data_IF_381994388504
#
_entry.id   IF_381994388504
#
_cell.length_a   1.000
_cell.length_b   1.000
_cell.length_c   1.000
_cell.angle_alpha   90.00
_cell.angle_beta   90.00
_cell.angle_gamma   90.00
#
_symmetry.space_group_name_H-M   'P 1'
#
loop_
_entity.id
_entity.type
_entity.pdbx_description
1 polymer ?
#
# COMPACT_ATOMS: atom_id res chain seq x y z
N UNK A 1 11.68 23.34 23.86
CA UNK A 1 11.89 21.93 23.13
C UNK A 1 11.56 22.21 21.67
N UNK A 2 11.80 22.09 21.17
CA UNK A 2 11.23 22.18 19.55
C UNK A 2 10.42 21.04 19.10
N UNK A 3 9.17 20.82 18.56
CA UNK A 3 8.52 19.48 18.28
C UNK A 3 9.15 19.02 16.55
N UNK A 4 9.52 17.72 17.29
CA UNK A 4 9.95 17.14 15.66
C UNK A 4 8.80 16.70 14.71
N UNK A 5 8.50 17.41 13.72
CA UNK A 5 7.72 16.78 13.04
C UNK A 5 8.06 15.82 12.10
N UNK A 6 7.72 14.90 12.44
CA UNK A 6 8.11 13.15 11.47
C UNK A 6 7.41 12.83 10.34
N UNK A 7 6.46 13.84 10.12
CA UNK A 7 5.30 14.03 9.13
C UNK A 7 4.76 14.72 8.59
N UNK A 8 4.78 15.06 7.21
CA UNK A 8 4.55 16.05 6.38
C UNK A 8 3.69 15.35 5.33
N UNK A 9 2.75 16.67 5.00
CA UNK A 9 1.61 16.30 4.20
C UNK A 9 1.41 17.70 3.18
N UNK A 10 1.88 17.18 1.94
CA UNK A 10 1.46 17.36 0.15
C UNK A 10 0.26 17.62 -0.20
N UNK A 11 0.23 18.70 -1.19
CA UNK A 11 -0.61 18.40 -2.61
C UNK A 11 -0.10 17.86 -3.90
N UNK A 12 -0.19 17.19 -4.65
CA UNK A 12 -0.20 17.03 -5.84
C UNK A 12 -0.44 17.76 -6.62
N UNK A 13 -0.31 18.69 -7.41
CA UNK A 13 -0.09 19.67 -8.08
C UNK A 13 -0.55 19.22 -9.70
N UNK A 14 -0.04 17.97 -10.02
CA UNK A 14 0.05 17.47 -11.15
C UNK A 14 -0.63 16.92 -11.42
N UNK A 15 -2.10 16.58 -10.74
CA UNK A 15 -2.59 15.22 -10.44
C UNK A 15 -3.15 15.10 -12.29
N UNK A 16 -3.53 16.06 -13.14
CA UNK A 16 -4.01 15.48 -14.19
C UNK A 16 -2.99 14.42 -15.16
N UNK A 17 -1.69 15.13 -14.89
CA UNK A 17 -1.02 14.11 -15.39
C UNK A 17 -0.29 12.91 -14.43
N UNK A 18 -0.49 12.74 -13.54
CA UNK A 18 -0.04 11.30 -12.67
C UNK A 18 -1.68 10.42 -12.32
N UNK A 19 -2.65 10.78 -12.52
CA UNK A 19 -3.80 10.23 -12.35
C UNK A 19 -4.00 8.71 -12.40
N UNK A 20 -4.06 8.74 -13.48
CA UNK A 20 -4.12 6.92 -14.31
C UNK A 20 -3.35 6.62 -13.78
N UNK A 21 -1.91 6.51 -13.51
CA UNK A 21 -0.96 5.93 -12.79
C UNK A 21 -1.27 5.81 -11.40
N UNK A 22 -1.22 6.89 -10.32
CA UNK A 22 -1.73 6.37 -9.16
C UNK A 22 -3.28 5.76 -9.25
N UNK A 23 -3.97 5.55 -9.67
CA UNK A 23 -5.13 5.10 -10.06
C UNK A 23 -4.92 3.35 -10.02
N UNK A 24 -3.71 3.07 -11.19
CA UNK A 24 -3.70 2.06 -11.55
C UNK A 24 -2.41 1.23 -9.96
N UNK A 25 -1.60 2.17 -9.53
CA UNK A 25 -1.45 1.53 -8.28
C UNK A 25 -2.25 1.17 -7.50
N UNK A 26 -3.21 2.13 -7.30
CA UNK A 26 -3.91 2.09 -6.28
C UNK A 26 -5.26 0.59 -6.16
N UNK A 27 -5.49 0.04 -7.53
CA UNK A 27 -5.96 -0.50 -7.95
C UNK A 27 -5.28 -2.17 -8.23
N UNK A 28 -4.05 -1.95 -8.23
CA UNK A 28 -3.25 -3.19 -7.93
C UNK A 28 -2.73 -3.74 -6.89
N UNK A 29 -2.69 -2.23 -5.10
CA UNK A 29 -2.84 -2.61 -3.93
C UNK A 29 -4.43 -3.61 -3.74
N UNK A 30 -5.48 -2.97 -4.16
CA UNK A 30 -6.48 -3.61 -3.56
C UNK A 30 -6.81 -5.11 -4.19
N UNK A 31 -6.05 -5.08 -5.30
CA UNK A 31 -6.28 -6.48 -6.24
C UNK A 31 -5.34 -7.47 -5.23
N UNK A 32 -3.50 -7.42 -4.55
CA UNK A 32 -3.13 -7.75 -4.50
C UNK A 32 -3.75 -8.52 -2.63
N UNK A 33 -4.43 -6.77 -2.13
CA UNK A 33 -4.91 -7.17 -0.56
C UNK A 33 -6.14 -8.28 -0.79
N UNK A 34 -6.55 -8.05 -2.05
CA UNK A 34 -8.05 -9.33 -1.68
C UNK A 34 -7.13 -10.81 -2.37
N UNK A 35 -5.72 -11.13 -3.05
CA UNK A 35 -5.43 -12.18 -2.90
C UNK A 35 -4.75 -12.68 -1.26
N UNK A 36 -4.25 -11.62 -0.94
CA UNK A 36 -3.52 -12.17 0.45
C UNK A 36 -4.95 -12.80 1.05
N UNK A 37 -5.80 -11.83 1.55
CA UNK A 37 -7.13 -12.02 2.03
C UNK A 37 -7.51 -13.49 2.31
N UNK A 38 -7.66 -13.65 0.34
CA UNK A 38 -8.39 -14.84 0.14
C UNK A 38 -7.60 -16.15 0.52
N UNK A 39 -5.81 -16.46 0.73
CA UNK A 39 -4.76 -17.35 1.80
C UNK A 39 -4.92 -16.93 2.10
N UNK A 40 -5.10 -16.52 3.10
CA UNK A 40 -5.62 -15.97 4.92
C UNK A 40 -6.77 -17.47 5.05
N UNK A 41 -7.29 -17.02 4.16
CA UNK A 41 -9.14 -17.63 4.62
C UNK A 41 -9.10 -19.18 4.47
N UNK A 42 -8.33 -19.71 3.48
CA UNK A 42 -7.91 -20.90 3.08
C UNK A 42 -6.97 -21.78 4.23
N UNK A 43 -6.08 -20.94 4.97
CA UNK A 43 -5.10 -21.60 5.64
C UNK A 43 -5.93 -21.48 7.03
N UNK A 44 -6.72 -20.32 7.40
CA UNK A 44 -7.87 -20.15 8.37
C UNK A 44 -8.92 -21.44 8.32
N UNK A 45 -9.76 -21.72 7.29
CA UNK A 45 -10.45 -23.09 6.92
C UNK A 45 -9.71 -24.56 6.87
N UNK A 46 -8.71 -24.54 6.62
CA UNK A 46 -7.53 -25.81 7.38
C UNK A 46 -7.10 -26.24 8.05
N UNK A 47 -6.15 -24.68 9.11
CA UNK A 47 -5.26 -24.92 10.03
C UNK A 47 -6.01 -24.47 11.19
N UNK A 48 -7.11 -23.22 11.01
CA UNK A 48 -7.48 -22.71 12.19
C UNK A 48 -6.59 -21.44 12.28
N UNK A 49 -5.55 -21.21 11.58
CA UNK A 49 -4.57 -20.29 12.23
C UNK A 49 -4.38 -19.13 10.93
N UNK A 50 -4.26 -17.78 11.21
CA UNK A 50 -4.24 -16.47 10.39
C UNK A 50 -2.58 -16.59 9.87
N UNK A 51 -2.25 -16.88 8.66
CA UNK A 51 -0.95 -16.32 8.24
C UNK A 51 -0.49 -15.01 8.83
N UNK A 52 0.64 -15.17 9.06
CA UNK A 52 1.35 -13.28 9.34
C UNK A 52 2.03 -13.12 8.03
N UNK A 53 2.85 -11.89 7.93
CA UNK A 53 3.26 -10.95 6.87
C UNK A 53 4.05 -11.63 6.67
N UNK A 54 5.10 -12.03 7.55
CA UNK A 54 6.75 -13.36 6.75
C UNK A 54 5.48 -14.03 5.86
N UNK A 55 4.88 -15.21 6.37
CA UNK A 55 3.99 -16.17 5.09
C UNK A 55 3.23 -15.73 4.50
N UNK A 56 2.46 -14.33 4.32
CA UNK A 56 1.73 -13.57 3.23
C UNK A 56 3.05 -13.55 1.70
N UNK A 57 4.18 -12.85 2.71
CA UNK A 57 5.14 -12.47 1.58
C UNK A 57 5.89 -13.68 1.33
N UNK A 58 6.05 -14.74 1.79
CA UNK A 58 7.02 -15.99 1.51
C UNK A 58 6.23 -16.34 0.08
N UNK A 59 4.49 -16.44 0.39
CA UNK A 59 3.51 -17.38 -0.33
C UNK A 59 3.76 -16.54 -1.83
N UNK A 60 3.09 -15.32 -1.42
CA UNK A 60 2.76 -14.52 -2.35
C UNK A 60 3.90 -13.74 -3.17
N UNK A 61 4.80 -14.06 -2.81
CA UNK A 61 6.00 -12.91 -3.32
C UNK A 61 6.20 -13.65 -5.20
N UNK A 62 5.83 -14.52 -5.21
CA UNK A 62 6.07 -14.72 -6.69
C UNK A 62 4.34 -15.01 -7.70
N UNK A 63 3.73 -14.53 -7.24
CA UNK A 63 2.25 -14.05 -7.30
C UNK A 63 1.91 -13.18 -8.21
N UNK A 64 1.41 -13.41 -9.61
CA UNK A 64 1.34 -12.14 -10.53
C UNK A 64 0.75 -10.89 -10.29
N UNK A 65 -0.08 -10.62 -9.39
CA UNK A 65 -0.40 -9.28 -8.36
C UNK A 65 0.87 -8.37 -7.91
N UNK A 66 1.65 -9.56 -7.09
CA UNK A 66 2.79 -8.75 -6.51
C UNK A 66 3.53 -8.20 -7.21
N UNK A 67 4.12 -8.12 -8.59
CA UNK A 67 4.60 -7.48 -9.30
C UNK A 67 4.11 -6.19 -9.80
N UNK A 68 2.59 -6.29 -9.41
CA UNK A 68 1.93 -5.42 -9.87
C UNK A 68 2.35 -3.71 -9.01
N UNK A 69 2.67 -4.00 -8.27
CA UNK A 69 3.52 -2.74 -7.16
C UNK A 69 4.88 -3.19 -7.16
N UNK A 70 5.45 -2.32 -7.20
CA UNK A 70 7.04 -2.04 -6.78
C UNK A 70 7.57 -3.25 -5.21
N UNK A 71 8.60 -4.14 -4.93
CA UNK A 71 8.38 -4.84 -4.06
C UNK A 71 8.26 -4.58 -2.82
N UNK A 72 8.44 -3.58 -2.09
CA UNK A 72 8.27 -2.95 -0.82
C UNK A 72 7.02 -2.34 -0.73
N UNK A 73 6.46 -2.31 -2.11
CA UNK A 73 5.11 -1.27 -1.83
C UNK A 73 4.18 -2.64 -1.76
N UNK A 74 4.15 -3.81 -2.55
CA UNK A 74 3.97 -4.68 -2.12
C UNK A 74 3.98 -5.47 -1.00
N UNK A 75 4.80 -5.51 -0.38
CA UNK A 75 5.38 -5.62 1.17
C UNK A 75 4.45 -5.45 2.12
N UNK A 76 4.21 -3.73 1.90
CA UNK A 76 3.56 -3.02 3.09
C UNK A 76 1.74 -3.29 2.85
N UNK A 77 1.64 -3.80 1.38
CA UNK A 77 0.32 -4.32 1.40
C UNK A 77 -0.02 -5.64 1.99
N UNK A 78 0.47 -6.65 2.46
CA UNK A 78 0.33 -7.66 2.94
C UNK A 78 0.62 -7.22 4.30
N UNK A 79 1.54 -6.64 4.90
CA UNK A 79 1.53 -6.34 6.79
C UNK A 79 0.18 -5.48 6.51
N UNK A 80 -0.01 -4.29 6.19
CA UNK A 80 -1.40 -3.98 6.43
C UNK A 80 -2.55 -4.90 6.58
N UNK A 81 -2.39 -6.18 5.99
CA UNK A 81 -3.57 -7.11 5.69
C UNK A 81 -3.28 -7.66 7.74
N UNK A 82 -1.89 -8.14 7.80
CA UNK A 82 -1.90 -8.94 9.22
C UNK A 82 -2.09 -8.07 9.77
N UNK A 83 -1.80 -6.86 9.93
CA UNK A 83 -2.16 -5.79 11.15
C UNK A 83 -3.78 -5.46 11.22
N UNK A 84 -4.41 -5.34 10.07
CA UNK A 84 -5.73 -5.76 10.73
C UNK A 84 -6.58 -7.23 10.82
N UNK A 85 -6.04 -8.26 10.62
CA UNK A 85 -6.14 -9.53 11.19
C UNK A 85 -5.83 -9.45 13.08
N UNK A 86 -4.61 -9.07 13.12
CA UNK A 86 -4.25 -8.52 14.26
C UNK A 86 -5.26 -8.03 15.36
N UNK A 87 -5.54 -6.89 14.55
CA UNK A 87 -6.53 -5.68 14.92
C UNK A 87 -7.84 -6.51 15.65
N UNK A 88 -8.10 -7.28 14.19
CA UNK A 88 -9.75 -7.85 14.67
C UNK A 88 -9.88 -9.04 15.70
N UNK A 89 -8.39 -9.57 15.87
CA UNK A 89 -8.53 -10.67 16.43
C UNK A 89 -8.21 -10.09 18.14
N UNK A 90 -7.35 -9.15 18.41
CA UNK A 90 -7.18 -8.38 19.60
C UNK A 90 -8.51 -8.18 19.84
N UNK A 91 -9.36 -7.24 19.11
CA UNK A 91 -10.70 -6.63 19.57
C UNK A 91 -11.80 -8.30 19.69
N UNK A 92 -12.12 -9.25 19.30
CA UNK A 92 -12.39 -10.35 19.69
C UNK A 92 -12.05 -11.39 20.73
N UNK A 93 -10.97 -11.32 21.30
CA UNK A 93 -9.88 -11.54 22.48
C UNK A 93 -10.85 -10.29 23.53
N UNK A 94 -11.15 -9.29 23.47
CA UNK A 94 -11.31 -8.25 24.30
C UNK A 94 -12.90 -8.21 24.26
N UNK A 95 -13.38 -9.48 24.18
CA UNK A 95 -14.91 -9.44 24.24
C UNK A 95 -15.64 -9.31 23.36
N UNK A 96 -15.44 -7.97 22.09
CA UNK A 96 -16.31 -7.70 21.17
C UNK A 96 -16.22 -9.05 19.77
N UNK A 97 -18.14 -9.57 20.37
CA UNK A 97 -18.62 -10.52 19.58
C UNK A 97 -19.01 -10.01 18.08
N UNK A 98 -19.10 -8.25 17.92
CA UNK A 98 -19.35 -7.89 17.00
C UNK A 98 -18.21 -7.34 15.89
N UNK A 99 -17.06 -7.83 16.14
CA UNK A 99 -15.74 -7.45 15.27
C UNK A 99 -15.47 -8.26 14.42
N UNK A 100 -15.42 -7.80 13.21
CA UNK A 100 -15.69 -8.68 11.92
C UNK A 100 -14.14 -8.50 11.52
N UNK A 101 -13.55 -9.60 10.67
CA UNK A 101 -12.41 -9.97 10.16
C UNK A 101 -12.15 -8.71 8.66
N UNK A 102 -10.97 -8.36 8.26
CA UNK A 102 -11.00 -7.81 7.16
C UNK A 102 -11.11 -8.08 6.03
N UNK A 103 -12.11 -7.43 5.39
CA UNK A 103 -13.37 -7.70 4.02
C UNK A 103 -12.11 -7.66 2.88
N UNK A 104 -12.55 -8.15 1.54
CA UNK A 104 -12.27 -7.78 0.51
C UNK A 104 -12.37 -6.15 0.11
N UNK A 105 -11.56 -5.70 -0.69
CA UNK A 105 -11.38 -4.40 -1.32
C UNK A 105 -12.07 -4.60 -2.45
N UNK A 106 -13.36 -4.69 -2.60
CA UNK A 106 -14.41 -4.55 -4.04
C UNK A 106 -15.70 -3.92 -3.63
N UNK A 107 -16.55 -3.92 -4.58
CA UNK A 107 -17.30 -3.35 -4.61
C UNK A 107 -18.34 -3.70 -5.81
N UNK A 108 -19.01 -5.48 -5.70
CA UNK A 108 -19.66 -5.88 -7.25
C UNK A 108 -18.29 -6.15 -7.80
N UNK A 109 -18.03 -6.00 -8.77
CA UNK A 109 -17.39 -5.85 -9.81
C UNK A 109 -16.03 -4.76 -9.70
N UNK A 110 -15.85 -3.54 -9.21
CA UNK A 110 -15.50 -2.63 -8.95
C UNK A 110 -14.26 -2.46 -7.22
N UNK A 111 -13.19 -2.32 -7.78
CA UNK A 111 -12.25 -2.56 -6.84
C UNK A 111 -12.10 -1.13 -6.35
N UNK A 112 -12.49 -0.27 -5.52
CA UNK A 112 -12.18 0.92 -5.21
C UNK A 112 -10.28 0.81 -5.01
N UNK A 113 -9.99 1.86 -4.52
CA UNK A 113 -8.38 2.54 -4.93
C UNK A 113 -7.93 2.36 -3.41
N UNK A 114 -6.52 1.53 -2.99
CA UNK A 114 -6.19 1.81 -1.86
C UNK A 114 -5.31 2.57 -1.87
N UNK A 115 -5.23 3.33 -0.63
CA UNK A 115 -3.56 3.55 -0.31
C UNK A 115 -2.59 2.88 -0.45
N UNK A 116 -1.62 3.24 -1.43
CA UNK A 116 -0.45 3.03 -1.39
C UNK A 116 1.05 3.69 -0.69
N UNK A 117 1.37 2.62 0.33
CA UNK A 117 2.87 3.23 1.01
C UNK A 117 3.89 2.94 0.13
N UNK A 118 4.80 3.82 0.08
CA UNK A 118 6.33 3.90 -0.77
C UNK A 118 7.56 3.71 0.57
N UNK A 119 7.99 2.73 0.65
CA UNK A 119 9.24 2.46 1.62
C UNK A 119 10.92 3.39 0.68
N UNK A 120 11.94 3.43 1.36
CA UNK A 120 13.34 4.08 0.77
C UNK A 120 13.30 3.88 -0.77
N UNK A 121 13.15 2.22 -1.05
CA UNK A 121 13.94 2.18 -2.40
C UNK A 121 12.06 2.44 -3.13
N UNK A 122 10.99 2.13 -2.56
CA UNK A 122 10.19 2.68 -3.60
C UNK A 122 9.81 3.88 -4.26
N UNK A 123 10.39 5.16 -3.77
CA UNK A 123 10.24 6.29 -3.94
C UNK A 123 11.52 7.13 -4.11
N UNK A 124 12.14 8.50 -4.66
CA UNK A 124 13.00 9.68 -4.62
C UNK A 124 12.49 10.87 -4.32
N UNK A 125 12.72 11.49 -3.19
CA UNK A 125 12.19 12.87 -3.11
C UNK A 125 13.34 13.98 -3.76
N UNK A 126 12.89 14.82 -4.23
CA UNK A 126 13.28 16.12 -4.74
C UNK A 126 12.83 17.07 -4.17
N UNK A 127 13.68 17.79 -2.81
CA UNK A 127 13.02 19.13 -2.40
C UNK A 127 12.77 20.36 -3.04
N UNK A 128 14.39 20.62 -3.62
CA UNK A 128 14.67 21.43 -4.31
C UNK A 128 13.39 21.94 -5.93
N UNK A 129 13.53 20.76 -6.37
CA UNK A 129 12.34 20.73 -7.51
C UNK A 129 11.03 20.36 -6.93
N UNK A 130 10.87 20.00 -5.63
CA UNK A 130 9.32 19.67 -5.11
C UNK A 130 9.27 18.48 -5.94
N UNK A 131 9.63 17.65 -6.15
CA UNK A 131 9.11 16.68 -6.96
C UNK A 131 9.27 15.14 -5.83
N UNK A 132 8.25 14.30 -6.30
CA UNK A 132 8.67 12.83 -5.71
C UNK A 132 8.21 11.85 -6.76
N UNK A 133 9.43 11.12 -7.18
CA UNK A 133 9.48 9.69 -7.96
C UNK A 133 9.19 8.69 -7.50
N UNK A 134 7.93 8.13 -8.02
CA UNK A 134 7.00 6.56 -6.95
C UNK A 134 7.49 5.41 -8.14
N UNK A 135 7.47 4.70 -7.77
CA UNK A 135 8.35 3.41 -8.32
C UNK A 135 7.18 2.79 -8.87
N UNK A 136 6.62 2.11 -10.06
CA UNK A 136 5.63 0.93 -10.44
C UNK A 136 6.36 0.33 -10.35
N UNK A 137 5.11 -1.28 -10.33
CA UNK A 137 5.40 -2.51 -10.51
C UNK A 137 5.56 -2.82 -11.71
N UNK A 138 6.74 -4.17 -12.17
CA UNK A 138 6.89 -4.36 -12.97
C UNK A 138 5.93 -4.78 -14.36
N UNK A 139 5.28 -5.07 -13.82
CA UNK A 139 3.66 -5.68 -14.97
C UNK A 139 3.14 -3.90 -15.53
N UNK A 140 3.23 -2.97 -14.63
CA UNK A 140 2.72 -1.44 -14.94
C UNK A 140 3.88 -0.82 -15.83
N UNK A 141 5.05 -1.56 -16.16
CA UNK A 141 6.23 -0.51 -16.73
C UNK A 141 5.98 -0.87 -18.34
N UNK A 142 6.16 0.36 -18.88
CA UNK A 142 6.12 -0.10 -20.38
C UNK A 142 7.81 -0.33 -20.84
N UNK A 143 8.41 0.58 -20.14
CA UNK A 143 10.34 -0.01 -19.66
C UNK A 143 10.73 0.60 -18.09
N UNK A 144 11.75 -0.01 -18.59
CA UNK A 144 12.52 -0.52 -16.98
C UNK A 144 12.68 0.94 -15.77
N UNK A 145 12.94 2.12 -16.69
CA UNK A 145 13.13 3.19 -16.12
C UNK A 145 11.76 3.97 -15.84
N UNK A 146 10.24 3.52 -16.28
CA UNK A 146 8.87 4.19 -16.46
C UNK A 146 8.71 4.12 -14.87
N UNK A 147 8.09 5.54 -14.02
CA UNK A 147 7.96 5.84 -12.88
C UNK A 147 7.03 7.38 -13.09
N UNK A 148 6.43 7.24 -12.05
CA UNK A 148 5.45 8.46 -11.71
C UNK A 148 6.29 9.25 -11.11
N UNK A 149 6.46 10.69 -11.73
CA UNK A 149 6.68 12.02 -11.07
C UNK A 149 5.54 12.78 -10.84
N UNK A 150 5.38 12.98 -9.26
CA UNK A 150 4.46 13.63 -8.88
C UNK A 150 5.14 15.10 -8.46
N UNK A 151 4.51 16.25 -8.95
CA UNK A 151 4.82 17.95 -8.36
C UNK A 151 4.11 17.77 -7.02
N UNK A 152 4.75 18.05 -6.12
CA UNK A 152 3.95 18.33 -4.70
C UNK A 152 4.09 20.17 -4.36
N UNK A 153 3.33 20.38 -3.41
CA UNK A 153 3.22 21.18 -2.62
C UNK A 153 2.82 21.13 -1.12
N UNK A 154 3.50 21.61 -0.50
CA UNK A 154 3.64 21.63 1.32
C UNK A 154 2.36 22.72 1.46
N UNK A 155 2.34 23.10 3.02
CA UNK A 155 1.91 24.02 3.67
C UNK A 155 2.91 25.44 3.62
N UNK A 156 2.54 26.25 3.36
CA UNK A 156 3.67 27.55 4.13
C UNK A 156 4.72 27.57 4.60
N UNK A 157 4.17 27.21 5.99
CA UNK A 157 5.01 26.60 7.16
C UNK A 157 6.28 25.13 7.45
N UNK A 158 5.75 24.90 5.72
CA UNK A 158 6.68 23.19 5.89
C UNK A 158 7.88 24.35 5.07
N UNK A 159 9.38 23.85 5.47
CA UNK A 159 10.58 23.55 4.36
C UNK A 159 11.08 21.83 4.66
N UNK A 160 11.07 21.71 3.38
CA UNK A 160 11.81 20.31 3.34
C UNK A 160 13.17 19.88 2.80
N UNK A 161 13.50 21.27 2.38
CA UNK A 161 15.60 21.64 1.89
C UNK A 161 15.99 21.74 3.32
N UNK A 162 16.44 20.28 3.10
CA UNK A 162 17.79 19.71 4.44
C UNK A 162 19.56 20.82 3.61
#
# INVERSE_FOLDING_TARGET
MSRTVRTFEATITNQRQVRDDLDQLGWAASKLWNVGRYYAQEQWDETGEIPDDGELKSELKSHERYTDLHSQSSQRVLEELDEAFNSWSGKRQNGDDRARPPGYRKNGDSHPRSTVSFRAAGFKHDAQLTRVRLSKGRNLKEHRSDFILCEYQTRPDVDLTE
#
